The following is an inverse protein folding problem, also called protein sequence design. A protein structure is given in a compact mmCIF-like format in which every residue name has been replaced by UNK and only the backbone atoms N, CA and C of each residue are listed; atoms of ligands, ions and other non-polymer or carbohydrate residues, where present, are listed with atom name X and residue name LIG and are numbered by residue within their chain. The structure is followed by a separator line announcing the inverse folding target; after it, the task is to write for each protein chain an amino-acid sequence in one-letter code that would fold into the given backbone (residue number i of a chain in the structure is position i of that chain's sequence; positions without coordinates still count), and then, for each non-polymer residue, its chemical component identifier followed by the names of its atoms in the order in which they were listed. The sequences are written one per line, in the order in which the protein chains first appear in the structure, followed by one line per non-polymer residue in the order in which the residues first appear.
data_IF_761717639787
#
_entry.id   IF_761717639787
#
_cell.length_a   1.000
_cell.length_b   1.000
_cell.length_c   1.000
_cell.angle_alpha   90.00
_cell.angle_beta   90.00
_cell.angle_gamma   90.00
#
_symmetry.space_group_name_H-M   'P 1'
#
loop_
_entity.id
_entity.type
_entity.pdbx_description
1 polymer ?
#
# COMPACT_ATOMS: atom_id res chain seq x y z
N UNK A 1 -16.12 -0.74 -15.82
CA UNK A 1 -14.99 -0.90 -14.93
C UNK A 1 -13.56 -0.07 -16.10
N UNK A 2 -13.92 0.06 -17.71
CA UNK A 2 -12.36 0.63 -18.26
C UNK A 2 -11.96 1.74 -17.65
N UNK A 3 -13.43 3.01 -17.96
CA UNK A 3 -13.00 4.34 -17.39
C UNK A 3 -12.82 4.44 -16.03
N UNK A 4 -13.15 3.58 -14.98
CA UNK A 4 -12.13 3.88 -13.56
C UNK A 4 -10.99 2.97 -13.17
N UNK A 5 -10.60 2.33 -14.38
CA UNK A 5 -9.27 1.67 -14.07
C UNK A 5 -8.50 3.16 -14.86
N UNK A 6 -8.81 3.47 -16.07
CA UNK A 6 -8.26 4.75 -16.89
C UNK A 6 -7.94 6.13 -15.76
N UNK A 7 -9.20 6.21 -14.64
CA UNK A 7 -8.74 7.07 -13.94
C UNK A 7 -8.02 7.02 -12.93
N UNK A 8 -8.14 5.86 -12.42
CA UNK A 8 -7.15 5.32 -11.39
C UNK A 8 -6.08 5.26 -11.57
N UNK A 9 -5.34 4.75 -13.06
CA UNK A 9 -4.17 4.84 -13.50
C UNK A 9 -3.64 6.74 -14.10
N UNK A 10 -4.42 7.40 -14.32
CA UNK A 10 -3.96 8.78 -14.35
C UNK A 10 -3.68 9.58 -13.36
N UNK A 11 -4.62 9.48 -12.53
CA UNK A 11 -4.16 9.62 -10.78
C UNK A 11 -2.42 9.22 -10.12
N UNK A 12 -2.10 7.81 -10.58
CA UNK A 12 -0.69 7.36 -10.62
C UNK A 12 -0.10 8.24 -11.51
N UNK A 13 0.02 8.34 -12.73
CA UNK A 13 0.95 9.22 -13.53
C UNK A 13 0.75 10.60 -13.28
N UNK A 14 -0.23 11.58 -12.72
CA UNK A 14 0.08 12.14 -11.83
C UNK A 14 1.07 12.31 -10.98
N UNK A 15 0.65 11.56 -9.69
CA UNK A 15 1.15 11.16 -8.54
C UNK A 15 3.21 11.50 -9.09
N UNK A 16 3.08 10.40 -10.18
CA UNK A 16 4.81 10.48 -10.41
C UNK A 16 5.22 11.36 -10.92
N UNK A 17 4.61 12.10 -11.65
CA UNK A 17 5.03 13.45 -12.27
C UNK A 17 5.32 14.60 -11.56
N UNK A 18 4.29 14.53 -10.59
CA UNK A 18 4.11 15.18 -9.48
C UNK A 18 5.40 15.08 -8.29
N UNK A 19 6.09 13.39 -8.43
CA UNK A 19 7.10 13.77 -7.40
C UNK A 19 8.48 13.38 -8.12
N UNK A 20 8.04 13.30 -9.04
CA UNK A 20 9.94 13.17 -9.78
C UNK A 20 9.83 14.83 -10.34
N UNK A 21 9.22 16.04 -10.20
CA UNK A 21 8.91 17.49 -10.07
C UNK A 21 9.73 17.87 -9.12
N UNK A 22 9.35 17.10 -7.69
CA UNK A 22 9.43 17.61 -6.11
C UNK A 22 11.27 17.03 -5.88
N UNK A 23 11.16 16.65 -6.95
CA UNK A 23 12.67 15.51 -6.93
C UNK A 23 13.74 16.48 -7.50
N UNK A 24 13.64 17.68 -8.16
CA UNK A 24 14.20 18.52 -8.91
C UNK A 24 14.19 19.50 -7.66
N UNK A 25 13.73 19.78 -6.64
CA UNK A 25 13.73 20.67 -5.47
C UNK A 25 14.50 19.94 -4.10
N UNK A 26 15.67 20.73 -3.93
CA UNK A 26 16.20 20.10 -2.42
C UNK A 26 15.85 20.96 -1.52
N UNK A 27 16.37 20.34 -0.17
CA UNK A 27 15.81 21.01 0.91
C UNK A 27 14.44 20.56 1.34
N UNK A 28 13.72 21.79 1.97
CA UNK A 28 12.63 21.99 2.59
C UNK A 28 11.16 21.89 1.65
N UNK A 29 12.15 22.88 0.33
CA UNK A 29 10.77 23.02 -0.59
C UNK A 29 10.56 22.18 -1.27
N UNK A 30 11.61 21.07 -1.68
CA UNK A 30 11.56 19.31 -1.99
C UNK A 30 10.59 18.75 -1.23
N UNK A 31 10.85 18.74 0.09
CA UNK A 31 10.23 18.18 1.02
C UNK A 31 8.54 18.53 1.10
N UNK A 32 8.26 19.84 1.03
CA UNK A 32 6.62 20.47 1.21
C UNK A 32 6.26 19.87 -0.13
N UNK A 33 6.80 20.05 -1.49
CA UNK A 33 6.26 19.66 -2.71
C UNK A 33 6.19 18.07 -2.93
N UNK A 34 6.68 16.73 -2.24
CA UNK A 34 6.71 15.92 -1.88
C UNK A 34 5.14 15.72 -1.53
N UNK A 35 4.95 16.56 0.12
CA UNK A 35 3.19 15.99 0.34
C UNK A 35 2.52 16.61 -0.71
N UNK A 36 2.62 18.07 -1.18
CA UNK A 36 1.84 18.24 -2.04
C UNK A 36 1.47 17.02 -3.49
N UNK A 37 2.07 16.36 -3.76
CA UNK A 37 2.36 15.64 -5.14
C UNK A 37 1.55 14.66 -4.66
N UNK A 38 1.38 13.80 -3.12
CA UNK A 38 0.32 12.91 -2.99
C UNK A 38 -1.00 13.80 -2.57
N UNK A 39 -1.40 15.09 -2.13
CA UNK A 39 -2.57 16.00 -1.72
C UNK A 39 -3.36 15.77 -2.76
N UNK A 40 -2.69 16.38 -4.23
CA UNK A 40 -3.27 16.91 -5.36
C UNK A 40 -4.03 15.41 -5.99
N UNK A 41 -3.36 14.59 -6.23
CA UNK A 41 -4.38 13.02 -6.73
C UNK A 41 -5.48 12.82 -6.11
N UNK A 42 -5.15 12.71 -4.42
CA UNK A 42 -5.77 12.47 -3.32
C UNK A 42 -7.23 13.32 -3.53
N UNK A 43 -6.99 14.72 -3.54
CA UNK A 43 -8.20 15.55 -3.61
C UNK A 43 -8.92 15.43 -5.14
N UNK A 44 -8.03 14.92 -5.77
CA UNK A 44 -8.79 14.63 -7.71
C UNK A 44 -9.50 13.48 -7.37
N UNK A 45 -9.28 12.62 -6.80
CA UNK A 45 -9.89 11.06 -6.69
C UNK A 45 -10.60 11.11 -5.54
N UNK A 46 -10.78 11.82 -5.30
CA UNK A 46 -12.03 12.19 -3.84
C UNK A 46 -13.09 12.73 -4.96
N UNK A 47 -12.66 14.22 -5.44
CA UNK A 47 -13.94 14.44 -6.36
C UNK A 47 -14.70 13.49 -7.66
N UNK A 48 -13.15 12.90 -7.98
CA UNK A 48 -13.65 11.68 -9.24
C UNK A 48 -14.51 10.76 -8.05
N UNK A 49 -14.06 10.10 -7.02
CA UNK A 49 -15.13 8.87 -6.46
C UNK A 49 -16.52 9.44 -6.41
N UNK A 50 -16.89 10.56 -5.79
CA UNK A 50 -18.19 10.92 -5.57
C UNK A 50 -18.72 11.04 -7.37
N UNK A 51 -18.11 11.27 -7.72
CA UNK A 51 -18.63 12.02 -9.58
C UNK A 51 -19.28 10.02 -10.27
N UNK A 52 -18.43 9.32 -9.65
CA UNK A 52 -18.54 7.91 -10.20
C UNK A 52 -19.45 7.47 -9.19
N UNK A 53 -19.74 7.81 -8.03
CA UNK A 53 -21.03 7.15 -7.14
C UNK A 53 -22.22 8.13 -7.74
N UNK A 54 -22.18 9.27 -8.20
CA UNK A 54 -23.72 9.81 -8.52
C UNK A 54 -24.12 8.90 -9.56
N UNK A 55 -22.73 8.92 -10.75
CA UNK A 55 -23.56 8.23 -12.06
C UNK A 55 -23.72 7.01 -11.99
N UNK A 56 -23.37 6.38 -10.46
CA UNK A 56 -23.93 5.08 -10.85
C UNK A 56 -25.81 4.66 -9.90
N UNK A 57 -25.56 5.40 -9.43
CA UNK A 57 -27.23 6.24 -8.53
C UNK A 57 -28.00 6.37 -9.58
N UNK A 58 -27.75 7.34 -10.72
CA UNK A 58 -28.43 7.46 -11.78
C UNK A 58 -28.72 6.41 -12.02
N UNK A 59 -28.11 5.56 -12.90
CA UNK A 59 -27.97 4.47 -13.82
C UNK A 59 -28.83 3.36 -13.08
N UNK A 60 -28.78 3.30 -11.87
CA UNK A 60 -29.28 2.19 -10.60
C UNK A 60 -31.14 2.63 -10.10
N UNK A 61 -31.17 3.90 -10.00
CA UNK A 61 -32.04 4.55 -9.50
C UNK A 61 -32.32 4.09 -8.15
N UNK A 62 -31.47 4.34 -7.57
CA UNK A 62 -31.47 3.46 -5.86
C UNK A 62 -29.78 4.69 -5.42
N UNK A 63 -29.98 5.22 -4.67
CA UNK A 63 -29.23 5.85 -3.52
C UNK A 63 -28.35 4.50 -3.08
N UNK A 64 -26.37 4.94 -3.18
CA UNK A 64 -26.05 3.38 -2.63
C UNK A 64 -25.93 4.60 -0.98
N UNK A 65 -25.83 3.15 -0.03
CA UNK A 65 -25.51 3.20 0.91
C UNK A 65 -24.35 4.79 1.39
N UNK A 66 -24.22 4.43 2.58
CA UNK A 66 -23.38 5.64 3.65
C UNK A 66 -21.82 4.78 2.88
N UNK A 67 -21.03 5.87 3.13
CA UNK A 67 -19.63 5.25 3.09
C UNK A 67 -19.08 4.96 4.67
N UNK A 68 -19.01 4.15 5.15
CA UNK A 68 -18.09 3.90 6.20
C UNK A 68 -16.85 3.46 5.98
N UNK A 69 -16.28 3.48 4.70
CA UNK A 69 -14.60 3.11 4.74
C UNK A 69 -13.88 4.06 5.90
N UNK A 70 -14.13 5.12 6.31
CA UNK A 70 -13.64 5.18 7.47
C UNK A 70 -14.11 5.32 9.41
N UNK A 71 -15.18 3.78 9.28
CA UNK A 71 -15.70 3.65 10.21
C UNK A 71 -14.53 2.25 10.52
N UNK A 72 -13.94 2.57 12.13
CA UNK A 72 -13.50 1.59 13.30
C UNK A 72 -14.12 1.39 14.25
N UNK A 73 -14.98 0.16 14.43
CA UNK A 73 -15.38 -0.60 15.19
C UNK A 73 -14.21 -1.58 15.82
N UNK A 74 -14.90 -1.81 17.41
CA UNK A 74 -14.15 -2.86 18.51
C UNK A 74 -14.36 -3.96 17.77
N UNK A 75 -15.50 -4.45 16.96
CA UNK A 75 -15.48 -5.65 16.12
C UNK A 75 -14.54 -5.61 15.26
N UNK A 76 -14.29 -4.68 14.42
CA UNK A 76 -13.06 -4.38 13.39
C UNK A 76 -11.82 -4.92 13.54
N UNK A 77 -11.70 -3.61 15.43
CA UNK A 77 -10.32 -3.91 15.84
C UNK A 77 -9.94 -5.36 16.47
N UNK A 78 -11.12 -6.01 17.04
CA UNK A 78 -11.22 -7.92 17.31
C UNK A 78 -10.82 -8.53 16.23
N UNK A 79 -11.29 -8.60 15.19
CA UNK A 79 -10.73 -8.97 13.78
C UNK A 79 -9.44 -8.63 13.36
N UNK A 80 -8.85 -7.73 13.49
CA UNK A 80 -7.83 -7.03 12.79
C UNK A 80 -6.50 -7.47 13.84
N UNK A 81 -6.82 -7.53 15.19
CA UNK A 81 -5.80 -8.34 16.11
C UNK A 81 -4.63 -9.44 15.71
N UNK A 82 -5.63 -10.32 15.54
CA UNK A 82 -5.21 -11.59 14.86
C UNK A 82 -4.26 -11.47 13.42
N UNK A 83 -4.38 -10.44 12.72
CA UNK A 83 -4.25 -10.48 11.45
C UNK A 83 -2.86 -9.55 11.45
N UNK A 84 -1.88 -8.61 12.42
CA UNK A 84 -1.34 -8.03 12.58
C UNK A 84 0.60 -8.62 12.05
N UNK A 85 -0.07 -9.59 12.57
CA UNK A 85 1.72 -11.14 12.99
C UNK A 85 1.54 -10.87 11.84
N UNK A 86 0.68 -12.20 11.32
CA UNK A 86 0.78 -12.36 10.00
C UNK A 86 0.86 -11.44 8.82
N UNK A 87 -0.03 -10.33 8.76
CA UNK A 87 0.78 -9.26 7.61
C UNK A 87 2.00 -9.01 7.91
N UNK A 88 2.67 -8.23 9.24
CA UNK A 88 3.82 -8.04 9.37
C UNK A 88 5.00 -8.98 8.41
N UNK A 89 4.61 -10.22 9.25
CA UNK A 89 5.51 -11.12 9.07
C UNK A 89 5.73 -11.45 7.68
N UNK A 90 4.52 -11.54 6.68
CA UNK A 90 4.44 -12.08 5.48
C UNK A 90 5.60 -10.28 4.67
N UNK A 91 4.92 -8.98 4.90
CA UNK A 91 5.84 -8.60 4.08
C UNK A 91 6.91 -8.02 4.31
N UNK A 92 7.59 -8.27 5.61
CA UNK A 92 9.08 -8.50 6.33
C UNK A 92 9.71 -9.52 5.65
N UNK A 93 8.94 -10.68 5.51
CA UNK A 93 10.01 -11.74 4.54
C UNK A 93 10.41 -11.46 2.79
N UNK A 94 8.80 -11.50 2.95
CA UNK A 94 8.94 -10.42 1.14
C UNK A 94 9.78 -9.81 1.06
N UNK A 95 10.21 -8.47 1.98
CA UNK A 95 11.04 -7.39 2.05
C UNK A 95 13.02 -7.76 1.77
N UNK A 96 12.37 -9.15 3.08
CA UNK A 96 14.19 -9.37 3.42
C UNK A 96 14.80 -10.32 1.94
N UNK A 97 13.54 -11.23 1.04
CA UNK A 97 13.99 -12.32 0.19
C UNK A 97 14.19 -11.49 -0.91
N UNK A 98 13.43 -10.00 -1.06
CA UNK A 98 13.78 -9.07 -2.57
C UNK A 98 15.37 -8.78 -2.45
N UNK A 99 15.48 -8.51 -0.98
CA UNK A 99 16.97 -7.58 -0.87
C UNK A 99 17.47 -8.78 -1.05
N UNK A 100 17.38 -9.81 -0.72
CA UNK A 100 18.51 -11.04 -0.54
C UNK A 100 18.99 -11.13 -2.02
N UNK A 101 17.65 -11.11 -3.01
CA UNK A 101 17.83 -11.37 -4.38
C UNK A 101 18.64 -10.71 -5.24
N UNK A 102 18.56 -9.01 -4.47
CA UNK A 102 19.30 -8.09 -5.37
C UNK A 102 20.22 -7.84 -5.21
N UNK A 103 20.62 -8.42 -3.85
CA UNK A 103 21.93 -8.28 -3.60
C UNK A 103 23.03 -9.33 -4.48
N UNK A 104 22.31 -10.39 -4.98
CA UNK A 104 23.44 -11.39 -5.76
C UNK A 104 23.73 -10.61 -6.85
N UNK A 105 22.88 -9.19 -7.46
CA UNK A 105 23.33 -8.38 -8.38
C UNK A 105 23.95 -6.64 -7.94
N UNK A 106 24.48 -7.00 -6.96
CA UNK A 106 25.42 -5.97 -6.63
C UNK A 106 24.20 -4.81 -6.17
N UNK A 107 23.11 -4.84 -6.43
CA UNK A 107 22.17 -3.77 -5.85
C UNK A 107 21.90 -3.53 -4.38
N UNK A 108 22.00 -2.41 -4.03
CA UNK A 108 21.89 -2.28 -2.34
C UNK A 108 21.12 -0.95 -1.86
N UNK A 109 20.45 -1.41 -1.11
CA UNK A 109 19.73 -0.36 -0.68
C UNK A 109 20.57 1.18 0.15
N UNK A 110 19.48 2.28 -0.50
CA UNK A 110 19.91 3.69 -0.15
C UNK A 110 20.52 4.07 1.16
N UNK A 111 21.62 4.25 1.36
CA UNK A 111 22.35 5.09 3.00
C UNK A 111 20.92 5.56 3.57
N UNK A 112 21.20 5.41 5.08
CA UNK A 112 20.11 5.79 5.84
C UNK A 112 20.79 7.31 6.33
N UNK A 113 19.49 7.76 6.31
CA UNK A 113 19.73 9.62 6.68
C UNK A 113 19.72 9.35 8.52
N UNK A 114 20.66 10.18 8.70
CA UNK A 114 20.65 10.84 10.12
C UNK A 114 19.66 11.89 11.27
N UNK A 115 19.19 11.47 10.74
CA UNK A 115 17.50 12.47 11.39
C UNK A 115 17.05 11.62 13.05
N UNK A 116 16.45 12.57 13.61
CA UNK A 116 15.69 11.88 14.79
C UNK A 116 14.55 11.21 14.48
N UNK A 117 14.87 10.03 15.42
CA UNK A 117 13.64 9.02 15.42
C UNK A 117 12.47 9.38 14.93
N UNK A 118 11.70 10.40 15.60
CA UNK A 118 10.59 11.04 15.79
C UNK A 118 10.25 11.79 14.97
N UNK A 119 11.11 12.44 13.65
CA UNK A 119 10.66 13.16 12.56
C UNK A 119 10.79 11.68 11.31
N UNK A 120 11.84 11.05 11.58
CA UNK A 120 11.80 9.64 10.61
C UNK A 120 10.61 9.39 10.72
N UNK A 121 9.72 8.60 12.19
CA UNK A 121 8.74 7.90 12.10
C UNK A 121 7.04 8.90 11.33
N UNK A 122 7.34 10.11 11.95
CA UNK A 122 6.52 11.05 10.73
C UNK A 122 6.87 10.98 9.90
N UNK A 123 8.02 11.44 9.10
CA UNK A 123 8.12 11.63 7.84
C UNK A 123 7.83 10.42 7.12
N UNK A 124 8.75 9.46 7.59
CA UNK A 124 8.59 8.04 6.88
C UNK A 124 7.68 6.60 7.13
N UNK A 125 7.25 6.81 8.29
CA UNK A 125 5.90 5.92 8.73
C UNK A 125 4.92 6.81 8.47
N UNK A 126 4.44 7.19 9.35
CA UNK A 126 2.84 7.95 9.88
C UNK A 126 2.35 8.73 8.61
N UNK A 127 3.31 9.67 8.19
CA UNK A 127 2.51 10.45 6.84
C UNK A 127 2.19 9.26 5.55
N UNK A 128 3.42 8.76 5.22
CA UNK A 128 3.11 7.84 4.16
C UNK A 128 2.40 7.05 4.20
N UNK A 129 1.97 6.68 5.30
CA UNK A 129 0.65 5.38 5.97
C UNK A 129 -0.54 5.84 5.79
N UNK A 130 -1.10 7.27 6.00
CA UNK A 130 -2.13 7.97 5.59
C UNK A 130 -2.77 8.24 4.08
N UNK A 131 -1.17 8.85 3.92
CA UNK A 131 -1.59 9.34 2.09
C UNK A 131 -1.48 8.38 1.13
N UNK A 132 -0.36 7.41 1.40
CA UNK A 132 -0.88 6.13 -0.11
C UNK A 132 -2.09 5.05 0.79
N UNK A 133 -2.23 5.32 1.64
CA UNK A 133 -3.81 4.19 2.12
C UNK A 133 -4.98 5.15 1.31
N UNK A 134 -5.23 6.33 1.43
CA UNK A 134 -5.72 7.44 1.10
C UNK A 134 -6.11 7.37 -0.84
N UNK A 135 -4.93 7.09 -1.62
CA UNK A 135 -4.91 7.34 -2.66
C UNK A 135 -4.64 5.58 -3.02
N UNK A 136 -3.97 4.60 -2.55
CA UNK A 136 -4.05 3.38 -3.10
C UNK A 136 -4.99 2.56 -2.60
N UNK A 137 -5.89 2.72 -1.35
CA UNK A 137 -6.63 2.36 -0.89
C UNK A 137 -8.35 2.65 -0.90
N UNK A 138 -8.22 3.32 -0.30
CA UNK A 138 -9.61 4.25 -0.22
C UNK A 138 -10.00 4.90 -1.95
N UNK A 139 -9.42 5.18 -2.73
CA UNK A 139 -10.00 5.83 -4.01
C UNK A 139 -10.62 4.56 -4.53
N UNK A 140 -9.44 3.18 -4.88
CA UNK A 140 -10.20 2.61 -5.70
C UNK A 140 -11.01 1.35 -5.11
N UNK A 141 -11.32 1.66 -3.50
CA UNK A 141 -11.99 1.18 -2.86
C UNK A 141 -13.80 1.73 -3.32
N UNK A 142 -14.08 2.89 -3.43
CA UNK A 142 -14.91 4.02 -4.12
C UNK A 142 -15.21 3.71 -5.77
N UNK A 143 -14.28 3.21 -5.98
CA UNK A 143 -14.44 3.22 -7.74
C UNK A 143 -14.11 2.13 -8.27
N UNK A 144 -13.53 1.05 -7.80
CA UNK A 144 -13.17 -0.32 -8.63
C UNK A 144 -13.87 -1.31 -8.19
N UNK A 145 -13.82 -1.10 -6.83
CA UNK A 145 -14.68 -2.42 -5.94
C UNK A 145 -16.15 -2.14 -6.10
N UNK A 146 -16.47 -1.92 -6.88
CA UNK A 146 -18.62 -1.94 -7.21
C UNK A 146 -18.40 -2.48 -8.93
N UNK A 147 -17.37 -2.31 -9.30
CA UNK A 147 -17.02 -3.44 -10.51
C UNK A 147 -16.51 -4.52 -10.31
N UNK A 148 -15.68 -4.72 -9.56
CA UNK A 148 -14.64 -6.49 -9.05
C UNK A 148 -14.45 -5.90 -7.69
N UNK A 149 -14.33 -7.23 -6.92
CA UNK A 149 -13.15 -7.25 -5.98
C UNK A 149 -11.98 -7.66 -5.98
N UNK A 150 -11.28 -8.55 -6.68
CA UNK A 150 -10.96 -8.75 -7.70
C UNK A 150 -10.00 -7.74 -8.38
N UNK A 151 -10.27 -7.38 -9.04
CA UNK A 151 -9.87 -5.94 -9.68
C UNK A 151 -9.52 -5.14 -9.04
N UNK A 152 -10.55 -4.54 -8.07
CA UNK A 152 -9.67 -3.45 -6.91
C UNK A 152 -8.30 -3.63 -6.26
N UNK A 153 -8.71 -5.02 -5.77
CA UNK A 153 -6.96 -5.50 -5.20
C UNK A 153 -5.98 -5.60 -5.70
N UNK A 154 -6.09 -5.94 -7.29
CA UNK A 154 -5.50 -5.87 -7.92
C UNK A 154 -4.45 -4.73 -8.14
N UNK A 155 -5.08 -4.54 -9.16
CA UNK A 155 -5.10 -2.35 -9.65
C UNK A 155 -4.57 -1.97 -8.73
N UNK A 156 -4.91 -1.81 -7.09
CA UNK A 156 -4.60 -1.32 -5.87
C UNK A 156 -3.23 -1.91 -5.98
N UNK A 157 -3.01 -2.81 -5.90
CA UNK A 157 -1.34 -3.14 -5.38
C UNK A 157 -0.75 -3.35 -6.35
N UNK A 158 -0.97 -3.38 -7.53
CA UNK A 158 -0.58 -2.58 -8.52
C UNK A 158 0.50 -1.49 -8.59
N UNK A 159 -0.78 -0.68 -8.69
CA UNK A 159 -0.30 0.96 -8.47
C UNK A 159 0.49 0.87 -7.06
N UNK A 160 -0.12 0.80 -5.99
CA UNK A 160 0.78 1.27 -4.70
C UNK A 160 2.02 0.59 -4.84
N UNK A 161 2.81 -0.66 -6.22
CA UNK A 161 3.82 -1.22 -6.31
C UNK A 161 4.40 -0.36 -6.93
N UNK A 162 3.91 0.08 -8.49
CA UNK A 162 4.82 0.55 -9.10
C UNK A 162 4.87 2.16 -8.99
N UNK A 163 4.27 3.13 -7.81
CA UNK A 163 4.82 4.72 -7.80
C UNK A 163 6.19 4.52 -7.16
N UNK A 164 6.83 3.40 -6.43
CA UNK A 164 8.12 3.10 -5.94
C UNK A 164 9.45 3.31 -7.20
N UNK A 165 8.84 3.24 -8.42
CA UNK A 165 9.94 2.94 -9.26
C UNK A 165 11.20 2.41 -8.62
N UNK A 166 11.27 1.51 -8.17
CA UNK A 166 12.56 0.85 -7.85
C UNK A 166 12.66 -0.60 -7.61
N UNK A 167 12.82 -1.60 -8.53
CA UNK A 167 13.01 -2.63 -8.05
C UNK A 167 13.25 -3.62 -7.22
N UNK A 168 13.74 -2.96 -5.94
CA UNK A 168 14.39 -3.17 -4.73
C UNK A 168 12.76 -2.85 -4.28
N UNK A 169 12.11 -2.19 -3.95
CA UNK A 169 10.43 -2.16 -3.44
C UNK A 169 9.19 -2.93 -3.84
N UNK A 170 9.31 -3.30 -5.37
CA UNK A 170 7.97 -2.75 -6.19
C UNK A 170 7.78 -4.77 -6.18
N UNK A 171 8.67 -5.82 -5.63
CA UNK A 171 7.68 -6.98 -5.14
C UNK A 171 7.41 -7.10 -3.97
N UNK A 172 8.21 -6.69 -2.97
CA UNK A 172 7.10 -6.74 -1.89
C UNK A 172 6.19 -5.18 -1.22
N UNK A 173 6.43 -4.46 -2.12
CA UNK A 173 5.01 -3.33 -2.11
C UNK A 173 4.19 -4.02 -2.65
N UNK A 174 3.92 -4.81 -4.06
CA UNK A 174 2.75 -5.89 -4.26
C UNK A 174 2.60 -6.56 -3.46
N UNK A 175 2.98 -7.52 -2.52
CA UNK A 175 2.46 -7.89 -1.82
C UNK A 175 1.96 -7.47 -0.95
N UNK A 176 2.39 -6.11 -0.51
CA UNK A 176 1.71 -6.00 1.15
C UNK A 176 0.86 -5.15 0.29
N UNK A 177 0.36 -4.89 -0.70
CA UNK A 177 -0.64 -4.06 -1.62
C UNK A 177 -1.71 -5.15 -1.78
N UNK A 178 -1.57 -5.94 -2.41
CA UNK A 178 -2.79 -7.39 -2.32
C UNK A 178 -3.37 -8.05 -0.82
N UNK A 179 -1.84 -7.83 0.34
CA UNK A 179 -2.26 -8.38 1.80
C UNK A 179 -3.36 -7.44 2.22
N UNK A 180 -3.16 -5.93 2.34
CA UNK A 180 -3.84 -4.60 2.81
C UNK A 180 -4.90 -4.34 1.93
N UNK A 181 -5.32 -4.26 0.85
CA UNK A 181 -6.60 -4.63 0.21
C UNK A 181 -7.05 -5.49 0.45
N UNK A 182 -6.70 -6.43 0.57
CA UNK A 182 -7.71 -7.84 0.83
C UNK A 182 -8.46 -7.93 2.27
N UNK A 183 -7.68 -7.44 3.03
CA UNK A 183 -8.56 -6.55 4.80
C UNK A 183 -9.31 -6.13 4.60
N UNK A 184 -8.78 -4.84 3.99
CA UNK A 184 -9.69 -3.86 3.96
C UNK A 184 -10.88 -3.87 3.42
N UNK A 185 -10.96 -4.52 2.07
CA UNK A 185 -12.13 -5.37 1.15
C UNK A 185 -12.86 -6.22 2.26
N UNK A 186 -12.27 -7.19 3.34
CA UNK A 186 -13.25 -8.12 4.31
C UNK A 186 -13.83 -7.15 5.00
N UNK A 187 -12.97 -5.88 6.14
CA UNK A 187 -13.46 -5.52 7.04
C UNK A 187 -14.37 -4.40 6.81
N UNK A 188 -14.36 -3.81 5.44
CA UNK A 188 -15.33 -2.63 4.91
C UNK A 188 -14.72 -1.45 5.71
N UNK A 189 -13.18 -1.13 5.50
CA UNK A 189 -12.28 -0.11 6.00
C UNK A 189 -11.46 0.32 5.73
N UNK A 190 -10.48 1.08 5.91
CA UNK A 190 -9.28 1.40 5.30
C UNK A 190 -8.29 1.86 6.18
N UNK A 191 -8.52 1.83 8.08
CA UNK A 191 -8.56 2.07 8.95
C UNK A 191 -7.09 0.54 9.30
N UNK A 192 -7.58 -0.34 8.73
CA UNK A 192 -6.95 -1.99 8.93
C UNK A 192 -5.10 -1.61 8.12
N UNK A 193 -5.46 -1.10 7.18
CA UNK A 193 -4.44 -0.82 5.41
C UNK A 193 -3.56 0.28 6.76
N UNK A 194 -4.36 1.30 6.87
CA UNK A 194 -3.40 2.47 7.48
C UNK A 194 -2.50 2.17 8.81
N UNK A 195 -3.42 1.15 9.76
CA UNK A 195 -2.49 0.52 11.18
C UNK A 195 -1.35 -0.18 11.31
N UNK A 196 -1.53 -1.08 9.86
CA UNK A 196 -0.64 -2.11 9.19
C UNK A 196 0.58 -1.69 8.49
N UNK A 197 0.18 -0.65 8.04
CA UNK A 197 1.38 0.03 6.67
C UNK A 197 2.38 0.85 7.70
N UNK A 198 1.43 1.85 8.33
CA UNK A 198 2.35 2.51 10.01
C UNK A 198 3.25 1.72 10.08
N UNK A 199 2.85 0.32 10.94
CA UNK A 199 3.77 -0.55 12.12
C UNK A 199 4.90 -1.27 10.90
N UNK A 200 4.37 -1.31 9.34
CA UNK A 200 5.43 -1.84 9.13
C UNK A 200 7.05 -0.66 8.55
N UNK A 201 6.34 0.43 8.30
CA UNK A 201 7.09 1.38 7.99
C UNK A 201 7.97 1.53 9.30
N UNK A 202 7.00 2.21 10.25
CA UNK A 202 7.94 2.30 11.77
C UNK A 202 8.90 1.17 12.02
N UNK A 203 8.50 -0.04 11.89
CA UNK A 203 9.59 -1.00 12.37
C UNK A 203 10.94 -1.36 11.30
N UNK A 204 10.73 -0.38 10.03
CA UNK A 204 11.81 -0.61 8.77
C UNK A 204 12.65 0.92 9.58
N UNK A 205 12.19 1.81 9.85
CA UNK A 205 12.51 2.92 10.34
C UNK A 205 13.94 2.93 11.90
N UNK A 206 12.52 1.63 12.62
CA UNK A 206 13.81 1.48 13.70
C UNK A 206 14.75 0.96 13.37
N UNK A 207 14.63 -0.36 12.55
CA UNK A 207 15.47 -1.36 11.98
C UNK A 207 16.70 -0.68 10.87
N UNK A 208 16.49 0.85 10.09
CA UNK A 208 17.53 1.38 9.85
C UNK A 208 18.18 2.09 10.89
N UNK A 209 17.58 2.68 11.80
CA UNK A 209 18.05 3.28 12.83
C UNK A 209 19.05 2.88 13.81
N UNK A 210 18.82 1.29 14.35
CA UNK A 210 19.38 0.80 15.60
C UNK A 210 20.21 -0.71 14.69
N UNK A 211 19.47 -1.05 13.28
CA UNK A 211 20.25 -2.38 12.48
C UNK A 211 21.31 -3.19 12.70
N UNK A 212 22.05 -1.96 12.49
CA UNK A 212 23.72 -1.78 12.01
C UNK A 212 24.87 -2.37 12.62
N UNK A 213 23.93 -2.44 14.56
CA UNK A 213 25.25 -2.90 15.35
C UNK A 213 24.79 -4.36 15.65
N UNK A 214 25.83 -5.03 15.86
CA UNK A 214 25.40 -7.21 16.28
C UNK A 214 24.14 -7.11 17.08
N UNK A 215 23.96 -5.86 18.24
CA UNK A 215 23.02 -6.19 18.98
C UNK A 215 21.78 -6.01 18.42
N UNK A 216 21.46 -4.85 17.70
CA UNK A 216 20.72 -4.83 16.70
C UNK A 216 20.31 -5.75 16.11
N UNK A 217 21.20 -6.16 15.42
CA UNK A 217 20.94 -7.01 14.30
C UNK A 217 20.51 -7.94 14.66
N UNK A 218 20.64 -8.94 16.21
CA UNK A 218 20.38 -9.96 16.61
C UNK A 218 18.76 -9.42 17.99
N UNK A 219 18.65 -8.68 17.97
CA UNK A 219 17.39 -8.19 18.19
C UNK A 219 16.21 -8.07 17.26
N UNK A 220 16.49 -7.66 16.11
CA UNK A 220 15.79 -7.79 14.98
C UNK A 220 15.64 -9.35 14.62
N UNK A 221 16.66 -10.06 14.32
CA UNK A 221 16.35 -11.73 14.15
C UNK A 221 15.28 -12.24 15.56
N UNK A 222 15.40 -11.99 16.97
CA UNK A 222 14.51 -12.67 18.07
C UNK A 222 13.11 -11.96 17.60
N UNK A 223 12.89 -10.90 17.03
CA UNK A 223 11.38 -10.40 16.73
C UNK A 223 11.22 -10.71 15.90
N UNK A 224 11.78 -11.01 14.67
CA UNK A 224 11.25 -11.82 13.41
C UNK A 224 10.74 -13.30 13.74
N UNK A 225 11.48 -14.04 14.90
CA UNK A 225 11.23 -15.24 14.86
C UNK A 225 10.00 -15.33 15.61
N UNK A 226 9.84 -14.49 16.32
CA UNK A 226 8.79 -14.36 17.32
C UNK A 226 7.05 -13.77 16.38
N UNK A 227 7.68 -12.93 15.50
CA UNK A 227 6.35 -12.85 14.71
C UNK A 227 5.81 -13.64 13.56
N UNK A 228 7.18 -14.80 13.24
CA UNK A 228 6.52 -16.11 12.89
C UNK A 228 5.91 -16.83 13.50
N UNK A 229 6.22 -17.24 14.68
CA UNK A 229 5.67 -17.56 16.03
C UNK A 229 4.49 -17.24 15.85
N UNK A 230 4.48 -16.68 16.40
CA UNK A 230 2.73 -15.55 16.42
C UNK A 230 2.01 -15.60 15.36
N UNK A 231 2.50 -15.81 14.06
CA UNK A 231 1.88 -15.69 12.98
C UNK A 231 1.56 -17.27 12.74
N UNK A 232 2.39 -18.38 13.18
CA UNK A 232 1.59 -19.56 12.84
C UNK A 232 0.69 -19.92 13.94
N UNK A 233 0.99 -19.67 14.65
CA UNK A 233 0.01 -19.73 15.96
C UNK A 233 -1.52 -18.93 15.64
N UNK A 234 -1.45 -17.71 15.22
CA UNK A 234 -2.65 -17.39 14.52
C UNK A 234 -3.29 -17.48 13.76
N UNK A 235 -2.59 -18.28 12.90
CA UNK A 235 -3.09 -18.98 11.44
C UNK A 235 -3.70 -20.35 11.94
N UNK A 236 -2.97 -21.41 12.53
CA UNK A 236 -3.86 -22.04 13.04
C UNK A 236 -4.86 -22.06 14.07
N UNK A 237 -5.05 -21.49 14.84
CA UNK A 237 -6.17 -21.28 15.86
C UNK A 237 -7.19 -20.31 15.10
N UNK A 238 -6.75 -19.48 13.89
CA UNK A 238 -8.05 -18.35 13.29
C UNK A 238 -7.93 -19.59 11.88
N UNK A 239 -7.77 -20.37 11.46
CA UNK A 239 -7.64 -20.82 10.34
C UNK A 239 -8.89 -20.96 9.57
N UNK A 240 -10.14 -20.85 10.10
CA UNK A 240 -11.63 -20.82 9.35
C UNK A 240 -12.04 -19.21 9.34
N UNK A 241 -11.44 -18.33 9.94
CA UNK A 241 -11.39 -17.22 9.94
C UNK A 241 -11.18 -16.53 8.65
N UNK A 242 -9.83 -16.81 8.66
CA UNK A 242 -8.47 -16.75 7.44
C UNK A 242 -9.35 -17.21 6.10
N UNK A 243 -9.68 -18.70 5.83
CA UNK A 243 -11.03 -18.94 4.98
C UNK A 243 -11.63 -17.89 4.55
N UNK A 244 -12.63 -17.76 5.49
CA UNK A 244 -13.14 -16.94 4.99
C UNK A 244 -13.68 -15.86 4.43
N UNK A 245 -12.43 -14.93 5.16
CA UNK A 245 -11.95 -13.33 5.07
C UNK A 245 -11.26 -13.89 3.38
N UNK A 246 -10.44 -14.94 3.51
CA UNK A 246 -10.14 -14.64 1.79
C UNK A 246 -11.02 -15.29 0.86
N UNK A 247 -12.10 -16.04 0.70
CA UNK A 247 -13.03 -16.46 0.17
C UNK A 247 -13.96 -15.02 0.41
N UNK A 248 -14.20 -14.54 0.99
CA UNK A 248 -14.92 -13.04 0.68
C UNK A 248 -13.82 -11.86 0.14
N UNK A 249 -12.95 -11.90 0.25
CA UNK A 249 -12.47 -10.96 -0.94
C UNK A 249 -11.95 -11.74 -2.15
N UNK A 250 -12.37 -12.90 -2.99
CA UNK A 250 -12.54 -13.22 -4.19
C UNK A 250 -13.87 -13.41 -4.31
N UNK A 251 -14.22 -12.44 -5.48
CA UNK A 251 -15.88 -12.75 -6.25
C UNK A 251 -15.52 -13.32 -7.46
N UNK A 252 -16.29 -13.52 -8.48
CA UNK A 252 -16.34 -13.99 -9.64
C UNK A 252 -16.03 -13.01 -10.87
N UNK A 253 -16.16 -12.24 -10.66
CA UNK A 253 -15.25 -10.49 -11.56
C UNK A 253 -14.72 -10.95 -12.07
N UNK A 254 -14.38 -9.97 -13.21
CA UNK A 254 -13.35 -9.63 -13.72
C UNK A 254 -11.84 -9.29 -13.30
N UNK A 255 -11.18 -10.05 -13.12
CA UNK A 255 -9.81 -9.89 -12.12
C UNK A 255 -8.67 -8.70 -13.31
N UNK A 256 -9.31 -8.72 -14.62
CA UNK A 256 -8.04 -7.78 -15.09
C UNK A 256 -8.51 -7.55 -16.50
N UNK A 257 -8.32 -5.53 -16.86
CA UNK A 257 -8.99 -5.24 -18.20
C UNK A 257 -7.63 -4.16 -18.32
N UNK A 258 -6.82 -5.18 -19.58
CA UNK A 258 -5.94 -4.11 -20.17
C UNK A 258 -6.46 -2.56 -20.66
N UNK A 259 -5.42 -1.46 -20.50
CA UNK A 259 -5.71 -0.15 -20.90
C UNK A 259 -4.34 0.18 -21.24
N UNK A 260 -4.40 1.23 -22.49
CA UNK A 260 -2.87 1.67 -22.96
C UNK A 260 -2.72 2.53 -22.03
N UNK A 261 -3.00 3.27 -20.98
CA UNK A 261 -2.86 4.12 -20.14
C UNK A 261 -1.81 3.61 -18.92
N UNK A 262 -1.85 1.95 -18.58
CA UNK A 262 -1.37 0.86 -18.10
C UNK A 262 -0.14 0.55 -18.46
N UNK A 263 -0.54 0.21 -19.45
CA UNK A 263 1.02 0.08 -20.42
C UNK A 263 2.01 1.44 -20.37
N UNK A 264 1.54 2.25 -20.61
CA UNK A 264 2.37 3.73 -20.32
C UNK A 264 2.94 4.19 -19.17
N UNK A 265 2.04 3.88 -17.74
CA UNK A 265 2.34 3.92 -16.46
C UNK A 265 3.50 2.56 -16.10
N UNK A 266 3.54 1.68 -16.99
CA UNK A 266 4.47 0.55 -16.20
C UNK A 266 5.44 0.84 -17.10
N UNK A 267 5.80 1.27 -18.42
CA UNK A 267 6.63 1.60 -19.12
C UNK A 267 7.75 2.68 -18.36
N UNK A 268 6.96 4.02 -17.83
CA UNK A 268 7.57 5.28 -17.20
C UNK A 268 8.30 4.41 -15.70
N UNK A 269 7.34 3.84 -15.29
CA UNK A 269 7.92 3.32 -13.95
C UNK A 269 9.61 2.38 -14.27
N UNK A 270 8.79 1.37 -14.86
CA UNK A 270 10.47 0.83 -15.37
C UNK A 270 11.58 1.49 -16.12
N UNK A 271 11.29 2.74 -16.56
CA UNK A 271 12.25 3.72 -17.53
C UNK A 271 13.09 3.92 -16.01
N UNK A 272 11.89 4.90 -14.86
CA UNK A 272 12.80 5.51 -13.70
C UNK A 272 13.30 4.69 -12.88
N UNK A 273 13.08 3.25 -12.61
CA UNK A 273 13.51 2.58 -12.06
C UNK A 273 15.20 2.05 -12.47
N UNK A 274 15.28 1.76 -13.52
CA UNK A 274 16.35 1.63 -14.42
C UNK A 274 17.15 2.63 -14.24
N UNK A 275 16.75 4.21 -14.43
CA UNK A 275 17.46 5.24 -14.28
C UNK A 275 17.82 5.80 -13.03
N UNK A 276 17.11 5.08 -12.05
CA UNK A 276 17.76 5.53 -10.32
C UNK A 276 18.61 3.89 -9.61
N UNK A 277 18.51 3.12 -10.67
CA UNK A 277 20.06 1.99 -10.56
C UNK A 277 21.58 2.69 -10.44
#
# INVERSE_FOLDING_TARGET
MTNAIKLVTLLDVLLICLLTLSAYFGGWLGEALYYVAFLVPIIVGFYCSEYFKRKREEVAGVAEEPDELFSFSFGKAKTLLPLIAPTVAIVFTASLLTSLFLSLFGISSAPVENRNLLTMLVAHALAPAIMEELLFRYIPLKILMPYSKRGCIFYSALYFSLIHCSFSQLPYAFIAGVVFMMIDVALGSVWPSIILHFINNASSVVLMKYGSSAVGTGILLGVLAALVIVSVVCIVLKKKEYGELMRGAFDKGEAFVYTPALLALVMMCGYLAVTNL
#
